data_IF_111071613961
#
_entry.id   IF_111071613961
#
_cell.length_a   1.000
_cell.length_b   1.000
_cell.length_c   1.000
_cell.angle_alpha   90.00
_cell.angle_beta   90.00
_cell.angle_gamma   90.00
#
_symmetry.space_group_name_H-M   'P 1'
#
loop_
_entity.id
_entity.type
_entity.pdbx_description
1 polymer ?
#
# COMPACT_ATOMS: atom_id res chain seq x y z
N UNK A 1 -2.10 1.90 -24.26
CA UNK A 1 -1.91 0.65 -23.64
C UNK A 1 -1.20 0.54 -22.25
N UNK A 2 -2.07 0.21 -21.45
CA UNK A 2 -0.94 0.04 -20.30
C UNK A 2 -0.02 -1.55 -20.35
N UNK A 3 0.77 -1.38 -20.28
CA UNK A 3 1.70 -2.56 -20.29
C UNK A 3 1.13 -3.65 -19.67
N UNK A 4 1.20 -4.74 -19.93
CA UNK A 4 0.44 -5.91 -19.17
C UNK A 4 1.35 -6.30 -18.10
N UNK A 5 0.74 -5.92 -16.44
CA UNK A 5 0.72 -6.13 -15.51
C UNK A 5 1.98 -7.47 -15.51
N UNK A 6 3.06 -7.39 -15.24
CA UNK A 6 3.97 -8.58 -14.41
C UNK A 6 3.80 -9.79 -15.51
N UNK A 7 3.54 -9.60 -17.07
CA UNK A 7 3.73 -10.83 -18.22
C UNK A 7 5.19 -11.31 -17.99
N UNK A 8 6.33 -11.09 -17.56
CA UNK A 8 7.22 -11.88 -17.82
C UNK A 8 7.63 -12.50 -16.23
N UNK A 9 6.86 -12.22 -15.20
CA UNK A 9 7.00 -12.95 -13.75
C UNK A 9 5.85 -14.37 -14.00
N UNK A 10 6.85 -15.39 -13.31
CA UNK A 10 6.40 -16.68 -12.86
C UNK A 10 6.44 -17.32 -11.33
N UNK A 11 5.24 -17.66 -10.97
CA UNK A 11 5.45 -18.03 -10.05
C UNK A 11 6.32 -18.87 -9.72
N UNK A 12 7.38 -19.44 -8.88
CA UNK A 12 8.03 -20.27 -9.09
C UNK A 12 7.85 -21.16 -7.56
N UNK A 13 7.55 -20.54 -6.61
CA UNK A 13 7.09 -21.02 -5.14
C UNK A 13 6.18 -20.55 -4.09
N UNK A 14 5.62 -21.57 -3.34
CA UNK A 14 4.63 -20.37 -2.53
C UNK A 14 4.65 -21.26 -1.35
N UNK A 15 4.70 -20.14 -0.25
CA UNK A 15 4.45 -21.11 1.46
C UNK A 15 3.18 -19.93 1.93
N UNK A 16 2.37 -20.71 2.33
CA UNK A 16 1.36 -19.54 2.87
C UNK A 16 0.49 -20.55 4.41
N UNK A 17 0.22 -20.08 5.39
CA UNK A 17 -0.53 -20.64 6.17
C UNK A 17 -2.55 -20.50 5.46
N UNK A 18 -2.99 -22.04 5.53
CA UNK A 18 -4.44 -22.09 5.20
C UNK A 18 -5.12 -20.84 5.89
N UNK A 19 -4.76 -20.86 7.02
CA UNK A 19 -6.09 -19.96 8.02
C UNK A 19 -5.76 -18.42 7.44
N UNK A 20 -4.65 -18.37 7.17
CA UNK A 20 -4.10 -16.87 6.43
C UNK A 20 -4.11 -15.78 7.66
N UNK A 21 -3.21 -16.49 8.83
CA UNK A 21 -2.67 -15.68 10.12
C UNK A 21 -1.50 -15.62 10.07
N UNK A 22 -0.92 -16.11 9.08
CA UNK A 22 0.83 -16.00 9.06
C UNK A 22 0.88 -15.32 7.79
N UNK A 23 2.35 -14.29 7.64
CA UNK A 23 2.73 -14.16 6.08
C UNK A 23 3.54 -14.97 5.09
N UNK A 24 2.57 -14.49 4.19
CA UNK A 24 2.52 -15.99 2.72
C UNK A 24 4.06 -15.02 2.13
N UNK A 25 4.74 -16.48 1.82
CA UNK A 25 5.80 -16.29 1.34
C UNK A 25 6.11 -16.42 -0.04
N UNK A 26 6.83 -16.26 -1.25
CA UNK A 26 6.42 -16.52 -2.26
C UNK A 26 7.73 -16.29 -3.06
N UNK A 27 7.83 -17.28 -3.76
CA UNK A 27 9.10 -17.28 -4.93
C UNK A 27 8.62 -16.57 -6.55
N UNK A 28 9.10 -15.49 -6.94
CA UNK A 28 9.00 -15.36 -8.45
C UNK A 28 10.28 -15.55 -9.51
N UNK A 29 10.05 -16.24 -10.47
CA UNK A 29 11.12 -15.46 -11.76
C UNK A 29 10.56 -15.08 -12.48
N UNK A 30 11.74 -13.71 -12.64
CA UNK A 30 11.30 -12.40 -14.11
C UNK A 30 12.41 -12.92 -14.71
N UNK A 31 11.62 -12.86 -15.73
CA UNK A 31 12.52 -13.16 -17.44
C UNK A 31 13.41 -14.31 -17.46
N UNK A 32 12.81 -15.05 -16.54
CA UNK A 32 13.03 -17.05 -16.61
C UNK A 32 14.71 -17.07 -16.26
N UNK A 33 15.11 -15.81 -14.82
CA UNK A 33 16.60 -15.83 -14.62
C UNK A 33 16.37 -15.25 -13.34
N UNK A 34 16.21 -14.67 -13.09
CA UNK A 34 16.29 -13.45 -11.85
C UNK A 34 14.75 -14.08 -10.52
N UNK A 35 15.30 -14.34 -9.67
CA UNK A 35 14.59 -15.13 -8.68
C UNK A 35 14.33 -14.03 -7.80
N UNK A 36 12.88 -13.23 -7.26
CA UNK A 36 12.52 -12.73 -6.65
C UNK A 36 11.70 -12.80 -5.38
N UNK A 37 12.40 -12.76 -4.32
CA UNK A 37 11.39 -12.92 -2.81
C UNK A 37 10.60 -12.27 -2.80
N UNK A 38 9.16 -12.53 -2.32
CA UNK A 38 8.12 -11.47 -1.97
C UNK A 38 7.15 -12.27 -0.64
N UNK A 39 7.36 -11.56 0.11
CA UNK A 39 6.66 -11.40 1.46
C UNK A 39 5.03 -10.60 1.51
N UNK A 40 4.13 -11.38 2.00
CA UNK A 40 2.59 -10.82 1.68
C UNK A 40 2.18 -10.65 2.85
N UNK A 41 1.49 -9.86 3.41
CA UNK A 41 0.44 -9.96 4.91
C UNK A 41 -0.53 -10.81 4.48
N UNK A 42 -1.08 -11.39 5.96
CA UNK A 42 -2.64 -11.59 5.78
C UNK A 42 -3.58 -10.98 5.49
N UNK A 43 -4.68 -11.48 4.58
CA UNK A 43 -5.67 -11.07 4.34
C UNK A 43 -5.67 -9.75 2.92
N UNK A 44 -4.62 -9.74 2.46
CA UNK A 44 -3.62 -9.22 1.40
C UNK A 44 -4.27 -9.34 -0.09
N UNK A 45 -4.03 -10.69 0.17
CA UNK A 45 -4.33 -12.19 -1.51
C UNK A 45 -6.09 -12.46 -1.12
N UNK A 46 -7.00 -12.74 -1.69
CA UNK A 46 -7.74 -13.77 -1.68
C UNK A 46 -7.37 -15.58 -1.57
N UNK A 47 -7.40 -15.49 -0.28
CA UNK A 47 -7.22 -17.06 -0.01
C UNK A 47 -7.13 -18.10 -1.06
N UNK A 48 -8.65 -18.30 -2.03
CA UNK A 48 -8.74 -19.64 -3.23
C UNK A 48 -7.91 -19.28 -4.21
N UNK A 49 -6.97 -17.87 -4.38
CA UNK A 49 -6.73 -17.16 -5.23
C UNK A 49 -5.29 -17.55 -5.18
N UNK A 50 -4.47 -17.10 -3.98
CA UNK A 50 -3.71 -16.97 -3.58
C UNK A 50 -1.77 -18.14 -3.76
N UNK A 51 -2.44 -19.19 -4.31
CA UNK A 51 -1.33 -20.38 -4.75
C UNK A 51 -1.44 -20.28 -6.10
N UNK A 52 -2.00 -19.82 -7.11
CA UNK A 52 -2.07 -20.20 -8.51
C UNK A 52 -1.64 -18.92 -9.37
N UNK A 53 -0.48 -19.01 -9.88
CA UNK A 53 0.40 -18.13 -10.43
C UNK A 53 -0.70 -17.30 -11.52
N UNK A 54 -1.39 -18.22 -12.41
CA UNK A 54 -2.22 -17.40 -13.32
C UNK A 54 -2.97 -16.10 -12.32
N UNK A 55 -3.37 -16.74 -11.28
CA UNK A 55 -4.40 -15.24 -10.84
C UNK A 55 -4.13 -14.30 -10.22
N UNK A 56 -2.97 -15.40 -9.30
CA UNK A 56 -2.43 -14.08 -8.29
C UNK A 56 -1.66 -13.27 -9.06
N UNK A 57 -0.78 -13.31 -9.97
CA UNK A 57 0.10 -12.38 -10.51
C UNK A 57 -0.56 -11.08 -10.96
N UNK A 58 -1.65 -11.22 -11.35
CA UNK A 58 -2.77 -10.14 -12.27
C UNK A 58 -2.99 -9.03 -10.98
N UNK A 59 -2.93 -10.20 -9.71
CA UNK A 59 -3.42 -8.91 -8.69
C UNK A 59 -2.40 -8.07 -7.87
N UNK A 60 -1.07 -8.55 -8.35
CA UNK A 60 0.31 -7.87 -7.47
C UNK A 60 0.53 -6.32 -7.90
N UNK A 61 1.40 -5.60 -7.37
CA UNK A 61 1.58 -4.52 -7.84
C UNK A 61 2.47 -4.77 -8.96
N UNK A 62 2.67 -3.98 -10.06
CA UNK A 62 3.92 -3.76 -11.20
C UNK A 62 5.42 -4.29 -10.09
N UNK A 63 6.03 -4.88 -10.76
CA UNK A 63 7.40 -5.38 -9.89
C UNK A 63 7.98 -4.54 -10.72
N UNK A 64 8.69 -3.51 -9.93
CA UNK A 64 10.11 -2.55 -10.37
C UNK A 64 11.18 -3.02 -10.92
N UNK A 65 11.52 -1.83 -11.90
CA UNK A 65 12.86 -2.33 -12.94
C UNK A 65 13.96 -2.20 -11.74
N UNK A 66 14.88 -3.25 -12.75
CA UNK A 66 16.40 -3.29 -12.19
C UNK A 66 16.81 -4.33 -10.74
N UNK A 67 17.65 -3.98 -9.89
CA UNK A 67 18.16 -5.25 -8.81
C UNK A 67 17.36 -4.62 -7.78
N UNK A 68 16.72 -5.75 -7.54
CA UNK A 68 16.35 -6.02 -5.98
C UNK A 68 16.21 -7.47 -5.77
N UNK A 69 16.12 -8.22 -5.05
CA UNK A 69 16.03 -9.30 -4.34
C UNK A 69 14.40 -9.76 -3.22
N UNK A 70 14.28 -8.99 -2.87
CA UNK A 70 12.98 -8.90 -1.68
C UNK A 70 12.22 -7.84 -2.17
N UNK A 71 10.56 -7.96 -1.70
CA UNK A 71 9.68 -7.33 -1.92
C UNK A 71 9.25 -7.52 -0.84
N UNK A 72 8.30 -6.71 -0.08
CA UNK A 72 7.02 -6.90 0.81
C UNK A 72 5.89 -5.77 0.54
N UNK A 73 4.65 -6.41 0.40
CA UNK A 73 2.99 -6.49 -0.04
C UNK A 73 2.26 -6.36 1.03
N UNK A 74 2.05 -5.25 1.75
CA UNK A 74 0.45 -5.17 2.71
C UNK A 74 -0.62 -4.34 2.27
N UNK A 75 -1.15 -4.82 2.61
CA UNK A 75 -2.78 -3.68 2.39
C UNK A 75 -2.55 -2.64 3.21
N UNK A 76 -2.37 -1.21 2.41
CA UNK A 76 -2.02 -0.12 3.28
C UNK A 76 -2.87 1.08 2.28
N UNK A 77 -3.34 1.73 3.26
CA UNK A 77 -3.88 3.34 2.67
C UNK A 77 -3.47 3.96 4.59
N UNK A 78 -2.97 3.46 5.33
CA UNK A 78 -2.50 4.30 6.64
C UNK A 78 -1.55 4.01 7.49
N UNK A 79 -0.15 2.62 7.30
CA UNK A 79 0.53 2.82 8.02
C UNK A 79 1.37 4.33 8.63
N UNK A 80 1.02 5.36 7.97
CA UNK A 80 1.36 6.73 8.29
C UNK A 80 0.58 7.44 8.81
N UNK A 81 0.96 7.73 10.26
CA UNK A 81 0.26 8.65 11.07
C UNK A 81 0.54 10.21 10.68
N UNK A 82 0.03 11.25 10.29
CA UNK A 82 0.95 12.62 9.76
C UNK A 82 1.14 13.03 10.96
N UNK A 83 0.09 13.12 11.93
CA UNK A 83 0.72 13.62 13.48
C UNK A 83 -0.33 15.27 13.28
N UNK A 84 0.34 15.63 12.63
CA UNK A 84 -0.72 17.54 12.18
C UNK A 84 -1.59 17.36 10.98
N UNK A 85 -2.52 16.45 10.83
CA UNK A 85 -3.21 16.57 9.90
C UNK A 85 -4.28 18.39 9.92
N UNK A 86 -4.25 19.41 9.23
CA UNK A 86 -4.88 20.16 9.10
C UNK A 86 -5.09 21.16 7.79
N UNK A 87 -6.30 21.67 7.43
CA UNK A 87 -6.44 21.93 6.32
C UNK A 87 -5.54 23.10 5.76
N UNK A 88 -4.47 23.90 6.32
CA UNK A 88 -3.41 24.14 5.76
C UNK A 88 -2.47 23.59 4.76
N UNK A 89 -2.15 22.16 5.26
CA UNK A 89 -1.27 21.09 5.11
C UNK A 89 -1.51 20.64 3.95
N UNK A 90 -2.94 21.06 3.18
CA UNK A 90 -3.58 20.17 1.80
C UNK A 90 -3.29 21.65 0.86
N UNK A 91 -2.10 21.10 -0.26
CA UNK A 91 -2.43 21.81 -2.02
C UNK A 91 -3.68 21.14 -2.54
N UNK A 92 -4.89 22.24 -3.07
CA UNK A 92 -5.78 21.93 -3.64
C UNK A 92 -5.31 22.18 -5.31
N UNK A 93 -5.20 21.69 -6.15
CA UNK A 93 -4.89 21.61 -7.96
C UNK A 93 -5.46 20.67 -8.57
N UNK A 94 -6.43 21.63 -9.73
CA UNK A 94 -6.91 20.88 -10.43
C UNK A 94 -7.98 19.90 -10.16
N UNK A 95 -9.22 20.01 -8.93
CA UNK A 95 -9.51 18.52 -8.59
C UNK A 95 -8.63 18.00 -7.76
N UNK A 96 -7.72 17.78 -8.14
CA UNK A 96 -7.08 16.89 -6.77
C UNK A 96 -6.50 17.37 -5.74
N UNK A 97 -6.41 16.57 -4.34
CA UNK A 97 -5.96 17.36 -2.84
C UNK A 97 -4.38 16.46 -2.51
N UNK A 98 -3.65 17.11 -2.25
CA UNK A 98 -2.41 16.81 -1.98
C UNK A 98 -2.38 17.05 -0.46
N UNK A 99 -1.37 16.30 0.41
CA UNK A 99 -1.17 16.38 1.90
C UNK A 99 0.58 16.69 1.54
N UNK A 100 0.97 17.69 2.66
CA UNK A 100 2.35 18.28 2.44
C UNK A 100 2.50 18.71 3.86
N UNK A 101 3.41 18.85 4.49
CA UNK A 101 4.09 18.62 5.53
C UNK A 101 4.23 17.24 6.64
N UNK A 102 5.06 16.33 6.02
CA UNK A 102 5.45 15.52 6.81
C UNK A 102 6.35 15.25 7.70
N UNK A 103 6.61 16.71 8.21
CA UNK A 103 7.88 16.23 9.60
C UNK A 103 7.26 15.94 11.01
N UNK A 104 5.75 15.63 11.11
CA UNK A 104 5.31 15.52 12.65
C UNK A 104 4.89 13.41 12.23
N UNK A 105 5.30 13.24 11.15
CA UNK A 105 4.77 11.82 10.47
C UNK A 105 5.46 10.86 11.00
N UNK A 106 4.84 9.52 11.29
CA UNK A 106 5.47 8.44 11.67
C UNK A 106 4.13 6.91 11.36
N UNK A 107 5.57 6.04 11.16
CA UNK A 107 5.12 4.70 11.04
C UNK A 107 4.00 4.47 12.22
N UNK A 108 2.83 4.51 12.06
CA UNK A 108 1.16 4.06 13.03
C UNK A 108 0.86 2.39 12.81
N UNK A 109 1.05 1.52 13.49
CA UNK A 109 0.65 0.13 13.10
C UNK A 109 -1.20 0.17 14.23
N UNK A 110 -1.39 0.89 14.72
CA UNK A 110 -2.62 1.01 15.70
C UNK A 110 -3.56 1.67 14.44
N UNK A 111 -4.53 0.63 14.48
CA UNK A 111 -5.27 1.22 13.24
C UNK A 111 -6.53 2.26 14.07
N UNK A 112 -6.76 2.24 15.33
CA UNK A 112 -7.70 3.32 15.96
C UNK A 112 -6.77 4.73 16.09
N UNK A 113 -5.67 4.87 15.76
CA UNK A 113 -5.01 5.65 16.17
C UNK A 113 -5.18 6.85 14.20
N UNK A 114 -5.51 5.64 13.47
CA UNK A 114 -5.46 6.53 11.97
C UNK A 114 -6.57 6.44 11.86
N UNK A 115 -7.72 5.87 12.32
CA UNK A 115 -8.82 5.92 12.28
C UNK A 115 -9.44 7.25 12.49
N UNK A 116 -8.62 7.77 13.91
CA UNK A 116 -9.38 8.62 14.88
C UNK A 116 -8.32 10.12 13.64
N UNK A 117 -7.20 9.87 13.20
CA UNK A 117 -6.82 10.77 12.41
C UNK A 117 -7.41 11.47 11.48
N UNK A 118 -8.13 10.18 10.77
CA UNK A 118 -9.04 10.45 9.28
C UNK A 118 -10.06 10.94 9.95
N UNK A 119 -11.30 10.90 10.96
CA UNK A 119 -11.99 11.23 11.72
C UNK A 119 -12.34 13.08 11.68
N UNK A 120 -10.45 13.02 12.58
CA UNK A 120 -10.38 14.37 12.48
C UNK A 120 -10.31 15.37 11.24
N UNK A 121 -9.14 14.64 10.58
CA UNK A 121 -9.25 14.99 8.82
C UNK A 121 -10.19 15.90 8.49
N UNK A 122 -11.35 14.71 8.47
CA UNK A 122 -13.18 14.91 8.04
C UNK A 122 -13.64 16.67 8.47
N UNK A 123 -13.34 16.58 10.03
CA UNK A 123 -14.15 17.45 10.74
C UNK A 123 -13.44 18.84 10.15
N UNK A 124 -11.75 18.71 10.10
CA UNK A 124 -11.41 19.81 10.02
C UNK A 124 -11.50 20.42 8.68
N UNK A 125 -11.99 19.63 7.65
CA UNK A 125 -12.40 19.88 6.11
C UNK A 125 -13.69 21.04 6.55
N UNK A 126 -14.63 19.92 7.01
CA UNK A 126 -15.79 21.01 7.26
C UNK A 126 -15.69 22.02 7.83
N UNK A 127 -14.76 22.56 8.61
CA UNK A 127 -15.05 24.11 9.19
C UNK A 127 -14.66 25.07 8.15
N UNK A 128 -15.72 25.55 7.69
CA UNK A 128 -16.01 27.00 7.54
C UNK A 128 -15.51 28.32 7.99
N UNK A 129 -15.01 27.76 9.27
CA UNK A 129 -14.23 29.20 10.04
C UNK A 129 -13.03 30.16 9.30
N UNK A 130 -13.37 30.81 8.54
CA UNK A 130 -12.43 31.92 7.99
C UNK A 130 -12.25 32.72 9.22
N UNK A 131 -11.03 32.55 10.13
CA UNK A 131 -10.16 32.96 10.98
C UNK A 131 -8.90 33.00 10.54
N UNK A 132 -9.14 34.18 9.40
CA UNK A 132 -8.00 34.32 8.25
C UNK A 132 -7.91 35.58 7.62
N UNK A 133 -7.88 36.67 8.28
CA UNK A 133 -7.84 37.75 7.39
C UNK A 133 -7.71 38.92 8.65
N UNK A 134 -6.30 39.49 8.33
CA UNK A 134 -6.64 40.61 9.96
C UNK A 134 -7.34 41.67 9.46
#
# INVERSE_FOLDING_TARGET
MTPARNSNVQLSSVLVDWNDEEKGAYRFLVDGKDTKYVTVEPGVLPKDSRTFGPILIPLLPPFPPGEWNEGYVSKDPLSIKHGDINKYNFLIREGKAMLVDFEASQRCNEKQELEAEYEQFEASLSDTSTRGVP
#
